data_IF_626378353396
#
_entry.id   IF_626378353396
#
_cell.length_a   1.000
_cell.length_b   1.000
_cell.length_c   1.000
_cell.angle_alpha   90.00
_cell.angle_beta   90.00
_cell.angle_gamma   90.00
#
_symmetry.space_group_name_H-M   'P 1'
#
loop_
_entity.id
_entity.type
_entity.pdbx_description
1 polymer ?
#
# COMPACT_ATOMS: atom_id res chain seq x y z
N UNK A 1 -9.17 -10.49 -9.68
CA UNK A 1 -8.37 -10.42 -8.26
C UNK A 1 -8.75 -8.78 -7.55
N UNK A 2 -9.27 -8.21 -6.68
CA UNK A 2 -9.84 -7.06 -6.13
C UNK A 2 -8.15 -6.57 -5.53
N UNK A 3 -7.82 -5.12 -6.22
CA UNK A 3 -6.30 -5.02 -5.64
C UNK A 3 -6.81 -3.77 -4.65
N UNK A 4 -6.75 -3.68 -3.35
CA UNK A 4 -6.91 -2.40 -2.29
C UNK A 4 -5.43 -1.71 -2.08
N UNK A 5 -5.28 -0.51 -2.19
CA UNK A 5 -4.19 0.75 -2.21
C UNK A 5 -4.53 0.98 -0.56
N UNK A 6 -3.89 0.71 0.78
CA UNK A 6 -3.99 1.24 2.17
C UNK A 6 -2.87 2.33 1.89
N UNK A 7 -3.50 3.03 2.50
CA UNK A 7 -2.06 4.29 2.96
C UNK A 7 -2.85 4.86 4.20
N UNK A 8 -1.72 5.86 4.72
CA UNK A 8 -1.76 6.87 5.74
C UNK A 8 -1.23 8.15 5.08
N UNK A 9 -2.02 9.46 5.19
CA UNK A 9 -1.39 10.42 4.45
C UNK A 9 -1.76 11.78 5.60
N UNK A 10 -1.04 13.09 5.84
CA UNK A 10 -1.46 14.24 5.82
C UNK A 10 -2.04 14.98 5.15
N UNK A 11 -2.92 15.63 5.42
CA UNK A 11 -3.63 16.71 4.70
C UNK A 11 -3.70 17.07 3.37
N UNK A 12 -2.21 17.79 3.60
CA UNK A 12 -1.33 18.06 1.87
C UNK A 12 -1.01 16.65 1.08
N UNK A 13 -1.44 15.43 1.34
CA UNK A 13 -1.38 14.30 0.52
C UNK A 13 0.08 13.83 0.73
N UNK A 14 0.50 13.94 1.83
CA UNK A 14 2.54 13.20 2.03
C UNK A 14 1.90 12.20 2.56
N UNK A 15 2.55 10.77 2.40
CA UNK A 15 2.92 10.12 2.87
C UNK A 15 3.64 9.47 3.85
N UNK A 16 4.89 10.42 3.83
CA UNK A 16 5.73 10.36 4.53
C UNK A 16 6.34 11.77 5.19
N UNK A 17 6.61 12.22 6.33
CA UNK A 17 7.53 13.15 7.28
C UNK A 17 8.67 13.14 6.75
N UNK A 18 9.12 14.19 5.94
CA UNK A 18 10.05 14.42 5.30
C UNK A 18 10.84 13.27 4.84
N UNK A 19 12.09 13.11 5.34
CA UNK A 19 12.92 11.64 4.47
C UNK A 19 12.65 10.81 5.55
N UNK A 20 11.42 10.37 6.50
CA UNK A 20 10.82 9.75 7.18
C UNK A 20 10.30 8.53 6.78
N UNK A 21 11.14 7.57 6.20
CA UNK A 21 9.87 6.06 5.38
C UNK A 21 9.35 5.63 6.32
N UNK A 22 9.65 5.31 7.94
CA UNK A 22 8.71 4.51 9.24
C UNK A 22 7.71 5.92 9.14
N UNK A 23 6.26 5.21 8.72
CA UNK A 23 5.32 6.11 8.87
C UNK A 23 4.44 6.04 10.66
N UNK A 24 5.08 5.27 11.31
CA UNK A 24 4.80 4.62 12.77
C UNK A 24 5.31 5.83 13.68
N UNK A 25 6.35 6.60 13.09
CA UNK A 25 7.08 7.91 14.13
C UNK A 25 5.90 8.92 13.56
N UNK A 26 5.01 9.17 12.94
CA UNK A 26 4.11 10.21 12.95
C UNK A 26 2.30 9.91 13.08
N UNK A 27 2.10 8.68 12.34
CA UNK A 27 1.11 7.81 11.98
C UNK A 27 0.34 7.76 13.81
N UNK A 28 -0.81 7.76 13.97
CA UNK A 28 -1.84 7.96 14.83
C UNK A 28 -1.49 5.94 15.51
N UNK A 29 -2.32 6.20 16.57
CA UNK A 29 -2.12 4.80 17.29
C UNK A 29 -3.19 4.15 16.23
N UNK A 30 -4.42 4.21 16.18
CA UNK A 30 -5.72 4.34 15.78
C UNK A 30 -5.40 3.88 14.14
N UNK A 31 -4.84 4.63 13.67
CA UNK A 31 -4.35 4.27 12.35
C UNK A 31 -3.22 2.70 12.13
N UNK A 32 -2.24 2.63 12.72
CA UNK A 32 -1.24 1.66 13.22
C UNK A 32 -2.45 0.28 13.86
N UNK A 33 -3.53 -0.01 14.59
CA UNK A 33 -4.01 -0.30 14.61
C UNK A 33 -5.43 -0.85 14.03
N UNK A 34 -5.78 -0.42 13.30
CA UNK A 34 -6.21 -0.34 11.87
C UNK A 34 -5.41 -1.43 10.87
N UNK A 35 -4.35 -0.57 10.45
CA UNK A 35 -3.45 -1.07 9.63
C UNK A 35 -3.49 -2.81 9.96
N UNK A 36 -2.64 -2.71 11.21
CA UNK A 36 -2.82 -3.97 11.68
C UNK A 36 -3.49 -5.06 11.69
N UNK A 37 -4.93 -4.41 11.84
CA UNK A 37 -6.51 -5.08 11.46
C UNK A 37 -6.29 -6.06 10.23
N UNK A 38 -6.11 -5.42 9.51
CA UNK A 38 -5.68 -5.02 7.56
C UNK A 38 -4.69 -6.32 7.25
N UNK A 39 -3.67 -6.27 8.08
CA UNK A 39 -2.27 -7.02 7.80
C UNK A 39 -2.72 -8.43 8.30
N UNK A 40 -3.36 -8.14 9.00
CA UNK A 40 -4.33 -9.87 10.08
C UNK A 40 -5.07 -10.53 9.14
N UNK A 41 -5.80 -9.67 8.52
CA UNK A 41 -6.90 -10.82 7.71
C UNK A 41 -6.51 -10.65 6.70
N UNK A 42 -5.79 -10.08 5.90
CA UNK A 42 -5.14 -10.45 4.92
C UNK A 42 -4.03 -11.61 4.30
N UNK A 43 -4.11 -12.67 3.46
CA UNK A 43 -3.62 -13.69 2.92
C UNK A 43 -2.38 -13.02 1.97
N UNK A 44 -2.38 -11.50 1.23
CA UNK A 44 -1.88 -11.59 -0.08
C UNK A 44 -1.21 -9.91 0.52
N UNK A 45 -0.19 -9.49 0.53
CA UNK A 45 0.30 -8.45 1.06
C UNK A 45 1.23 -7.86 0.16
N UNK A 46 1.83 -6.48 -1.01
CA UNK A 46 2.28 -6.34 -1.71
C UNK A 46 2.63 -4.79 -1.40
N UNK A 47 4.13 -5.01 -1.49
CA UNK A 47 4.80 -3.16 -1.23
C UNK A 47 6.06 -3.10 -2.63
N UNK A 48 6.37 -1.96 -2.37
CA UNK A 48 7.48 -1.67 -2.60
C UNK A 48 9.27 -1.57 -1.73
N UNK A 49 10.47 -2.19 -2.39
CA UNK A 49 11.44 -2.44 -1.40
C UNK A 49 11.69 -1.30 -0.93
N UNK A 50 11.72 -0.01 -0.46
CA UNK A 50 11.54 1.48 0.72
C UNK A 50 11.10 1.10 1.32
N UNK A 51 9.77 0.40 1.75
CA UNK A 51 8.71 0.20 2.35
C UNK A 51 8.84 -0.93 3.44
N UNK A 52 9.54 -2.28 2.26
CA UNK A 52 9.72 -3.24 2.74
C UNK A 52 10.58 -2.91 4.07
N UNK A 53 12.02 -2.58 3.54
CA UNK A 53 13.14 -1.98 4.28
C UNK A 53 12.70 -1.57 5.71
N UNK A 54 11.86 -0.36 5.45
CA UNK A 54 11.60 0.70 6.67
C UNK A 54 10.61 -0.48 7.42
N UNK A 55 10.04 -1.35 6.91
CA UNK A 55 8.75 -1.96 7.68
C UNK A 55 9.57 -3.50 8.49
N UNK A 56 10.97 -3.92 7.71
CA UNK A 56 11.39 -5.09 8.00
C UNK A 56 11.93 -5.56 9.77
N UNK A 57 12.03 -4.37 10.64
CA UNK A 57 12.27 -4.59 11.63
C UNK A 57 11.26 -5.68 12.41
N UNK A 58 9.67 -4.83 12.20
CA UNK A 58 8.60 -5.17 12.90
C UNK A 58 7.57 -5.77 12.00
N UNK A 59 8.19 -6.74 11.04
CA UNK A 59 7.83 -7.56 9.47
C UNK A 59 7.76 -8.93 10.51
N UNK A 60 6.27 -9.87 11.18
CA UNK A 60 6.88 -11.05 11.42
C UNK A 60 6.24 -12.03 10.41
N UNK A 61 6.82 -12.99 10.01
CA UNK A 61 6.61 -13.97 8.43
C UNK A 61 5.65 -14.72 9.41
N UNK A 62 4.75 -15.33 8.99
CA UNK A 62 3.17 -16.91 9.52
C UNK A 62 3.10 -17.49 7.82
N UNK A 63 3.08 -18.47 7.93
CA UNK A 63 1.95 -19.55 7.29
C UNK A 63 1.31 -18.76 6.83
N UNK A 64 0.41 -19.08 5.49
CA UNK A 64 -0.82 -18.89 4.82
C UNK A 64 -0.95 -17.11 4.85
N UNK A 65 0.06 -16.43 4.78
CA UNK A 65 0.67 -14.81 4.37
C UNK A 65 1.50 -14.52 3.66
N UNK A 66 1.17 -14.46 2.28
CA UNK A 66 2.29 -13.91 0.96
C UNK A 66 2.39 -12.66 1.48
N UNK A 67 3.65 -11.99 1.67
CA UNK A 67 4.55 -10.78 1.26
C UNK A 67 5.18 -10.85 -0.17
N UNK A 68 4.89 -9.88 -1.03
CA UNK A 68 5.62 -9.64 -2.53
C UNK A 68 6.36 -8.32 -2.18
N UNK A 69 7.40 -8.36 -2.60
CA UNK A 69 8.09 -6.76 -2.20
C UNK A 69 8.63 -6.89 -3.91
N UNK A 70 7.85 -5.97 -4.60
CA UNK A 70 8.41 -5.51 -5.71
C UNK A 70 9.58 -4.61 -5.54
N UNK A 71 10.98 -4.90 -6.53
CA UNK A 71 11.99 -4.29 -6.95
C UNK A 71 12.85 -4.78 -8.18
N UNK A 72 13.52 -3.28 -8.39
CA UNK A 72 14.07 -4.09 -10.25
C UNK A 72 15.22 -5.04 -9.77
N UNK A 73 15.67 -5.53 -8.65
CA UNK A 73 16.82 -6.39 -8.28
C UNK A 73 16.57 -7.51 -7.45
N UNK A 74 15.32 -8.30 -7.96
CA UNK A 74 15.24 -9.43 -7.10
C UNK A 74 16.44 -9.90 -6.06
N UNK A 75 16.96 -10.39 -7.08
CA UNK A 75 18.36 -10.92 -6.67
C UNK A 75 18.88 -11.03 -5.57
N UNK A 76 19.65 -9.33 -5.39
CA UNK A 76 20.17 -8.80 -4.17
C UNK A 76 19.22 -9.63 -2.95
N UNK A 77 17.84 -9.61 -2.93
CA UNK A 77 17.14 -9.91 -1.64
C UNK A 77 16.60 -11.48 -1.57
N UNK A 78 17.48 -12.27 -2.49
CA UNK A 78 16.81 -13.91 -2.15
C UNK A 78 17.23 -14.73 -1.09
N UNK A 79 18.30 -13.86 -0.38
CA UNK A 79 18.59 -14.96 0.62
C UNK A 79 18.21 -14.19 1.79
N UNK A 80 16.68 -13.04 1.60
CA UNK A 80 15.61 -13.21 3.20
C UNK A 80 14.38 -13.84 2.20
N UNK A 81 14.14 -14.67 1.14
CA UNK A 81 12.54 -15.12 0.75
C UNK A 81 12.64 -16.44 1.52
N UNK A 82 11.24 -17.01 1.86
CA UNK A 82 11.42 -17.73 2.78
C UNK A 82 9.65 -18.19 2.31
N UNK A 83 9.85 -19.57 1.34
CA UNK A 83 8.70 -20.17 0.88
C UNK A 83 7.16 -19.69 1.10
N UNK A 84 6.51 -19.34 0.61
CA UNK A 84 5.13 -18.83 0.63
C UNK A 84 4.96 -18.02 1.80
N UNK A 85 5.64 -16.87 2.37
CA UNK A 85 5.75 -16.07 3.19
C UNK A 85 6.20 -14.92 2.80
N UNK A 86 7.66 -14.81 2.05
CA UNK A 86 8.08 -13.54 1.90
C UNK A 86 8.68 -13.76 0.27
N UNK A 87 9.01 -12.90 -0.76
CA UNK A 87 9.03 -13.18 -2.01
C UNK A 87 9.69 -11.59 -2.43
N UNK A 88 10.54 -11.76 -3.73
CA UNK A 88 10.97 -10.83 -4.51
C UNK A 88 10.65 -10.51 -5.49
N UNK A 89 10.21 -9.85 -6.32
CA UNK A 89 10.22 -9.98 -7.89
C UNK A 89 10.63 -8.62 -8.26
N UNK A 90 10.15 -8.86 -9.93
CA UNK A 90 10.20 -7.40 -10.49
C UNK A 90 9.20 -7.19 -12.10
N UNK A 91 8.42 -8.37 -11.06
CA UNK A 91 6.88 -8.17 -11.61
C UNK A 91 6.70 -7.02 -12.24
N UNK A 92 5.95 -6.74 -13.50
CA UNK A 92 4.72 -5.54 -13.74
C UNK A 92 3.81 -5.77 -12.42
N UNK A 93 3.09 -4.41 -12.66
CA UNK A 93 1.52 -4.92 -11.69
C UNK A 93 0.86 -5.62 -12.33
N UNK A 94 0.35 -5.17 -13.90
CA UNK A 94 -0.34 -6.53 -14.76
C UNK A 94 -0.11 -8.02 -14.88
N UNK A 95 1.65 -8.75 -14.64
CA UNK A 95 1.69 -9.72 -14.49
C UNK A 95 1.54 -10.17 -13.33
N UNK A 96 1.89 -9.46 -12.05
CA UNK A 96 1.56 -9.90 -10.56
C UNK A 96 0.50 -9.81 -10.50
N UNK A 97 -0.44 -8.92 -10.98
CA UNK A 97 -2.06 -9.28 -10.81
C UNK A 97 -2.63 -10.61 -10.92
N UNK A 98 -1.95 -10.74 -12.69
CA UNK A 98 -2.32 -11.99 -13.13
C UNK A 98 -1.85 -13.52 -12.54
N UNK A 99 -0.48 -13.00 -11.99
CA UNK A 99 -0.31 -14.36 -11.48
C UNK A 99 -0.59 -14.95 -10.16
N UNK A 100 -0.61 -13.42 -9.61
CA UNK A 100 -1.70 -14.26 -8.20
C UNK A 100 -3.20 -14.47 -8.16
N UNK A 101 -3.92 -14.44 -8.91
CA UNK A 101 -5.15 -14.93 -9.61
C UNK A 101 -5.01 -15.70 -10.06
N UNK A 102 -4.13 -16.81 -10.52
CA UNK A 102 -4.10 -17.77 -10.96
C UNK A 102 -3.68 -18.85 -9.71
N UNK A 103 -3.38 -18.38 -9.10
CA UNK A 103 -3.22 -18.92 -7.80
C UNK A 103 -4.11 -18.86 -6.76
N UNK A 104 -4.98 -18.59 -7.15
CA UNK A 104 -6.51 -18.12 -6.04
C UNK A 104 -6.52 -17.33 -5.22
N UNK A 105 -5.67 -16.64 -5.18
CA UNK A 105 -5.64 -15.01 -4.48
C UNK A 105 -6.96 -14.20 -5.35
N UNK A 106 -8.09 -13.80 -4.13
CA UNK A 106 -9.19 -12.92 -4.55
C UNK A 106 -8.89 -11.35 -4.32
N UNK A 107 -7.71 -11.12 -2.98
CA UNK A 107 -7.93 -9.96 -2.47
C UNK A 107 -6.20 -9.46 -2.67
N UNK A 108 -5.35 -8.64 -2.95
CA UNK A 108 -4.67 -7.96 -2.83
C UNK A 108 -4.05 -6.45 -1.95
N UNK A 109 -3.75 -6.73 -1.09
CA UNK A 109 -3.59 -5.49 -0.19
C UNK A 109 -2.54 -5.18 -0.74
N UNK A 110 -2.38 -3.67 -1.56
CA UNK A 110 -1.20 -3.30 -2.16
C UNK A 110 -0.98 -1.56 -0.63
N UNK A 111 0.49 -2.12 0.04
CA UNK A 111 0.88 -0.98 0.87
C UNK A 111 1.72 -0.02 1.13
N UNK A 112 2.12 0.35 -0.56
CA UNK A 112 3.15 1.75 -1.28
C UNK A 112 4.61 1.08 -1.40
N UNK A 113 5.10 1.36 -1.38
CA UNK A 113 5.39 3.29 -1.38
C UNK A 113 4.87 4.02 -3.09
N UNK A 114 5.02 5.38 -3.10
CA UNK A 114 4.71 6.25 -3.77
C UNK A 114 4.95 5.73 -5.24
N UNK A 115 6.51 5.28 -5.67
CA UNK A 115 6.39 4.53 -6.79
C UNK A 115 5.58 3.21 -6.74
N UNK A 116 5.37 2.53 -6.29
CA UNK A 116 5.29 0.93 -6.44
C UNK A 116 3.07 1.52 -6.84
N UNK A 117 2.37 2.41 -6.24
CA UNK A 117 1.09 3.18 -6.09
C UNK A 117 1.10 3.76 -6.96
N UNK A 118 1.80 4.10 -7.69
CA UNK A 118 1.78 5.14 -9.17
C UNK A 118 2.05 3.99 -10.18
N UNK A 119 3.25 2.61 -10.39
CA UNK A 119 2.77 1.77 -11.11
C UNK A 119 1.24 1.42 -11.34
N UNK A 120 1.00 0.69 -10.18
CA UNK A 120 -0.24 0.61 -10.11
C UNK A 120 -1.65 0.91 -10.63
N UNK A 121 -1.51 2.38 -10.95
CA UNK A 121 -2.35 3.77 -10.84
C UNK A 121 -2.40 3.35 -12.41
N UNK A 122 -0.54 3.60 -13.32
CA UNK A 122 -0.40 3.59 -14.83
C UNK A 122 -1.05 2.90 -15.50
N UNK A 123 -1.50 1.25 -14.76
CA UNK A 123 -1.51 -0.08 -15.20
C UNK A 123 -3.42 -0.48 -15.01
N UNK A 124 -3.93 0.74 -14.35
CA UNK A 124 -5.49 0.60 -14.06
C UNK A 124 -5.61 -0.73 -13.03
N UNK A 125 -4.33 -1.11 -12.11
CA UNK A 125 -4.55 -2.01 -11.35
C UNK A 125 -5.09 -2.04 -9.82
N UNK A 126 -5.50 -0.90 -9.39
CA UNK A 126 -5.95 -0.39 -8.27
C UNK A 126 -7.76 -0.81 -8.65
N UNK A 127 -8.39 -1.07 -7.65
CA UNK A 127 -9.89 -1.31 -7.17
C UNK A 127 -10.13 0.01 -6.64
N UNK A 128 -9.60 0.15 -5.37
CA UNK A 128 -9.83 0.63 -4.05
C UNK A 128 -9.03 1.27 -3.27
N UNK A 129 -8.48 2.94 -3.23
CA UNK A 129 -8.16 3.02 -2.69
C UNK A 129 -8.67 3.61 -1.00
N UNK A 130 -7.96 3.28 0.57
CA UNK A 130 -8.59 3.02 1.48
C UNK A 130 -7.42 3.84 2.26
N UNK A 131 -7.77 5.31 3.04
CA UNK A 131 -6.37 6.39 3.20
C UNK A 131 -6.93 6.94 4.54
N UNK A 132 -6.09 6.64 5.56
CA UNK A 132 -6.12 7.28 6.90
C UNK A 132 -5.49 8.65 6.73
N UNK A 133 -6.46 9.21 6.65
CA UNK A 133 -6.11 10.71 6.76
C UNK A 133 -6.08 11.39 8.58
N UNK A 134 -4.35 11.87 8.32
CA UNK A 134 -3.80 12.32 9.66
C UNK A 134 -4.18 14.12 9.43
N UNK A 135 -4.23 14.64 10.79
CA UNK A 135 -4.75 16.14 10.25
C UNK A 135 -3.21 16.67 10.77
N UNK A 136 -2.18 16.67 10.18
CA UNK A 136 -1.19 16.99 9.80
C UNK A 136 -0.65 17.55 8.36
N UNK A 137 -0.32 18.26 8.27
CA UNK A 137 0.48 19.40 6.74
C UNK A 137 1.97 19.53 7.33
N UNK A 138 2.47 18.72 6.15
CA UNK A 138 4.23 18.73 6.10
C UNK A 138 4.37 19.28 4.98
N UNK A 139 5.39 20.34 4.94
CA UNK A 139 6.10 20.71 4.42
C UNK A 139 7.09 19.99 2.79
N UNK A 140 7.89 19.27 3.41
CA UNK A 140 8.65 17.97 2.94
C UNK A 140 7.69 16.52 3.21
N UNK A 141 8.41 15.74 2.27
CA UNK A 141 7.82 14.26 2.09
C UNK A 141 7.19 13.87 0.68
N UNK A 142 7.48 12.59 0.88
CA UNK A 142 6.58 11.91 -0.38
C UNK A 142 5.32 12.02 -0.99
N UNK A 143 4.70 12.31 -1.91
CA UNK A 143 3.52 12.02 -2.12
C UNK A 143 2.62 10.99 -2.08
N UNK A 144 1.99 10.57 -1.92
CA UNK A 144 0.65 9.20 -2.21
C UNK A 144 0.91 8.66 -3.84
N UNK A 145 1.45 9.32 -4.76
CA UNK A 145 1.64 9.17 -5.88
C UNK A 145 2.75 9.85 -6.72
N UNK A 146 3.48 9.52 -6.99
CA UNK A 146 4.39 10.28 -8.00
C UNK A 146 4.36 11.30 -8.99
N UNK A 147 4.83 12.56 -8.77
CA UNK A 147 4.15 13.70 -10.15
C UNK A 147 4.38 12.87 -11.47
N UNK A 148 3.30 12.53 -12.31
CA UNK A 148 2.90 12.03 -13.25
C UNK A 148 2.25 12.44 -13.80
N UNK A 149 1.58 12.38 -14.89
CA UNK A 149 0.46 12.34 -16.26
C UNK A 149 -0.20 11.33 -15.67
N UNK A 150 -1.25 11.67 -14.62
CA UNK A 150 -2.37 10.84 -14.23
C UNK A 150 -3.42 11.39 -13.52
N UNK A 151 -4.52 11.08 -14.08
CA UNK A 151 -6.12 11.56 -13.80
C UNK A 151 -6.54 10.46 -13.07
N UNK A 152 -7.40 10.55 -12.34
CA UNK A 152 -8.33 9.60 -12.08
C UNK A 152 -9.64 10.25 -10.96
N UNK A 153 -10.74 9.50 -11.33
CA UNK A 153 -12.01 10.28 -10.63
C UNK A 153 -11.99 8.63 -9.55
N UNK A 154 -12.18 9.52 -8.17
CA UNK A 154 -12.43 8.46 -7.08
C UNK A 154 -14.24 8.83 -7.01
N UNK A 155 -14.96 7.41 -6.59
CA UNK A 155 -15.94 7.41 -6.07
C UNK A 155 -15.83 7.08 -4.50
N UNK A 156 -16.48 7.71 -3.78
CA UNK A 156 -16.57 7.48 -2.28
C UNK A 156 -17.39 6.39 -2.06
N UNK A 157 -16.72 5.83 -0.96
CA UNK A 157 -17.50 4.49 -0.46
C UNK A 157 -17.40 4.33 1.14
N UNK A 158 -16.94 4.99 1.66
CA UNK A 158 -17.13 5.41 3.27
C UNK A 158 -16.09 6.21 3.71
N UNK A 159 -16.43 7.09 5.18
CA UNK A 159 -16.10 7.57 5.73
C UNK A 159 -15.99 7.59 7.00
N UNK A 160 -15.14 7.11 8.23
CA UNK A 160 -15.10 6.83 9.02
C UNK A 160 -14.29 7.37 10.16
N UNK A 161 -14.52 7.90 11.45
CA UNK A 161 -14.11 8.95 11.90
C UNK A 161 -13.46 8.30 13.20
N UNK A 162 -12.14 7.74 13.03
CA UNK A 162 -11.23 7.38 13.97
C UNK A 162 -10.87 7.97 15.61
N UNK A 163 -10.94 8.70 15.76
CA UNK A 163 -10.75 9.14 16.80
C UNK A 163 -11.71 11.16 16.85
N UNK A 164 -11.95 11.60 18.29
CA UNK A 164 -12.14 13.25 18.38
C UNK A 164 -11.56 13.91 18.00
N UNK A 165 -9.91 13.25 17.54
CA UNK A 165 -9.04 14.21 16.49
C UNK A 165 -9.12 14.49 15.62
N UNK A 166 -9.85 14.44 15.38
CA UNK A 166 -10.42 14.38 13.30
C UNK A 166 -9.67 13.25 12.43
N UNK A 167 -9.04 12.48 13.17
CA UNK A 167 -8.65 10.81 12.42
C UNK A 167 -9.56 10.76 11.30
N UNK A 168 -9.57 10.22 10.10
CA UNK A 168 -10.33 10.12 9.29
C UNK A 168 -9.60 8.89 8.59
N UNK A 169 -10.85 7.90 8.01
CA UNK A 169 -10.34 6.66 7.25
C UNK A 169 -11.73 6.94 6.10
N UNK A 170 -10.79 6.91 5.27
CA UNK A 170 -11.49 7.42 3.66
C UNK A 170 -11.75 6.14 3.31
N UNK A 171 -12.83 5.59 2.21
CA UNK A 171 -12.41 4.54 1.13
C UNK A 171 -13.40 5.08 0.40
N UNK A 172 -12.49 5.14 -1.23
CA UNK A 172 -13.32 5.30 -2.77
C UNK A 172 -12.53 3.59 -3.08
N UNK A 173 -13.75 4.15 -4.52
CA UNK A 173 -13.37 3.05 -5.54
C UNK A 173 -12.77 3.70 -6.78
N UNK A 174 -11.93 2.98 -7.70
CA UNK A 174 -11.85 4.28 -8.02
C UNK A 174 -12.59 4.00 -9.54
N UNK A 175 -12.66 4.51 -10.32
CA UNK A 175 -13.97 4.90 -11.68
C UNK A 175 -12.75 4.66 -12.92
N UNK A 176 -13.05 3.40 -13.41
CA UNK A 176 -12.14 2.84 -14.42
C UNK A 176 -12.52 3.43 -15.56
N UNK A 177 -11.82 3.92 -16.22
CA UNK A 177 -12.19 4.44 -17.94
C UNK A 177 -13.07 3.45 -18.50
N UNK A 178 -14.19 3.94 -18.95
CA UNK A 178 -15.32 2.89 -20.02
C UNK A 178 -14.04 2.73 -20.99
N UNK A 179 -14.06 1.30 -21.26
CA UNK A 179 -13.61 0.44 -22.63
C UNK A 179 -14.40 1.52 -23.51
#
# INVERSE_FOLDING_TARGET
>A
MRVILVVVASINGKSTKGEIANVRVWSSKEDQKYFATLIQKSNLIVMGRETYEAARPIIKLTPHKLRIVLTRNPERFKRFEVLGQLEFTNDSPSGLVKRMETQGYETMLLVGGSKISTLFFKENKIDEIWVTLEPYIFGRGKNLVEETNLDLTLKLINVTKLNKKGILLLKYSVVKPKV
#
